data_IF_863698290790
#
_entry.id   IF_863698290790
#
_cell.length_a   1.000
_cell.length_b   1.000
_cell.length_c   1.000
_cell.angle_alpha   90.00
_cell.angle_beta   90.00
_cell.angle_gamma   90.00
#
_symmetry.space_group_name_H-M   'P 1'
#
loop_
_entity.id
_entity.type
_entity.pdbx_description
1 polymer ?
#
# COMPACT_ATOMS: atom_id res chain seq x y z
N UNK A 1 -2.14 3.71 35.58
CA UNK A 1 -1.20 3.80 34.35
C UNK A 1 -2.03 2.78 33.13
N UNK A 2 -2.93 3.32 32.63
CA UNK A 2 -3.93 2.61 31.10
C UNK A 2 -2.58 2.35 30.50
N UNK A 3 -2.60 1.54 29.82
CA UNK A 3 -1.71 1.26 28.67
C UNK A 3 -2.96 1.00 27.34
N UNK A 4 -2.94 2.51 26.62
CA UNK A 4 -4.21 2.51 25.58
C UNK A 4 -3.19 1.41 24.42
N UNK A 5 -3.80 0.84 23.88
CA UNK A 5 -3.45 0.61 21.99
C UNK A 5 -4.51 1.21 21.43
N UNK A 6 -3.82 2.11 20.57
CA UNK A 6 -4.40 2.67 19.82
C UNK A 6 -3.87 1.38 18.45
N UNK A 7 -4.51 0.66 18.48
CA UNK A 7 -4.75 -0.72 17.65
C UNK A 7 -5.44 -0.08 16.34
N UNK A 8 -4.58 0.19 15.78
CA UNK A 8 -4.75 0.28 14.29
C UNK A 8 -4.59 -1.27 13.73
N UNK A 9 -5.93 -1.47 13.18
CA UNK A 9 -6.53 -2.70 12.70
C UNK A 9 -5.60 -3.21 11.14
N UNK A 10 -5.17 -2.46 10.85
CA UNK A 10 -4.21 -2.58 9.14
C UNK A 10 -2.63 -1.87 9.56
N UNK A 11 -2.04 -2.72 8.77
CA UNK A 11 -0.72 -2.29 8.35
C UNK A 11 -0.31 -2.57 7.45
N UNK A 12 0.51 -1.57 6.27
CA UNK A 12 0.85 -1.97 4.92
C UNK A 12 2.30 -1.71 5.41
N UNK A 13 3.03 -2.58 5.25
CA UNK A 13 4.36 -2.45 5.21
C UNK A 13 5.40 -3.29 4.15
N UNK A 14 6.28 -3.09 3.87
CA UNK A 14 7.40 -3.93 2.90
C UNK A 14 8.77 -4.24 3.19
N UNK A 15 9.44 -5.31 2.71
CA UNK A 15 10.66 -6.09 2.96
C UNK A 15 11.63 -5.85 1.66
N UNK A 16 12.90 -6.28 1.54
CA UNK A 16 13.51 -6.31 0.89
C UNK A 16 12.77 -5.31 -0.54
N UNK A 17 13.23 -4.51 -0.12
CA UNK A 17 13.32 -2.76 -1.12
C UNK A 17 14.56 -3.02 -2.16
N UNK A 18 14.49 -3.63 -3.75
CA UNK A 18 15.21 -3.28 -4.95
C UNK A 18 15.03 -2.33 -5.44
N UNK A 19 15.93 -1.67 -6.11
CA UNK A 19 16.19 -0.78 -7.03
C UNK A 19 16.80 -0.51 -7.90
N UNK A 20 17.01 -0.86 -9.00
CA UNK A 20 17.21 -1.00 -10.41
C UNK A 20 17.91 -0.15 -10.74
N UNK A 21 18.07 -0.14 -11.58
CA UNK A 21 19.69 0.94 -12.20
C UNK A 21 18.87 1.97 -12.50
N UNK A 22 17.68 2.52 -12.31
CA UNK A 22 17.49 3.86 -12.65
C UNK A 22 16.90 4.47 -11.72
N UNK A 23 17.48 5.61 -11.20
CA UNK A 23 17.47 6.85 -10.24
C UNK A 23 16.71 7.94 -10.13
N UNK A 24 16.14 8.18 -11.29
CA UNK A 24 15.15 9.32 -11.53
C UNK A 24 14.11 9.66 -12.65
N UNK A 25 12.71 10.05 -12.97
CA UNK A 25 12.05 9.58 -13.98
C UNK A 25 10.77 8.88 -13.66
N UNK A 26 10.02 8.99 -14.82
CA UNK A 26 8.89 8.02 -14.91
C UNK A 26 8.88 7.05 -14.60
N UNK A 27 10.03 6.33 -15.13
CA UNK A 27 10.21 5.08 -15.24
C UNK A 27 10.51 4.15 -13.92
N UNK A 28 10.96 5.44 -12.98
CA UNK A 28 11.25 4.67 -11.35
C UNK A 28 9.82 3.70 -10.98
N UNK A 29 8.64 3.74 -11.30
CA UNK A 29 7.51 3.18 -10.71
C UNK A 29 7.60 1.95 -11.29
N UNK A 30 8.21 1.42 -12.45
CA UNK A 30 8.71 -0.28 -13.10
C UNK A 30 10.09 -0.36 -12.05
N UNK A 31 10.78 0.20 -11.49
CA UNK A 31 12.10 -0.30 -10.88
C UNK A 31 12.67 -0.03 -9.36
N UNK A 32 10.89 0.46 -8.71
CA UNK A 32 11.04 0.25 -7.12
C UNK A 32 10.54 -0.91 -7.21
N UNK A 33 10.77 -2.04 -6.34
CA UNK A 33 10.27 -3.45 -6.31
C UNK A 33 10.46 -3.95 -4.36
N UNK A 34 9.91 -4.91 -4.39
CA UNK A 34 9.82 -5.21 -3.19
C UNK A 34 8.89 -6.56 -2.87
N UNK A 35 8.84 -6.66 -1.24
CA UNK A 35 8.22 -7.54 -1.00
C UNK A 35 6.73 -6.92 -0.13
N UNK A 36 5.66 -7.15 -0.45
CA UNK A 36 4.38 -6.25 0.32
C UNK A 36 3.98 -6.86 1.15
N UNK A 37 3.51 -6.61 2.47
CA UNK A 37 3.42 -7.17 3.67
C UNK A 37 2.10 -6.11 4.01
N UNK A 38 0.69 -7.12 4.23
CA UNK A 38 -0.59 -6.51 4.67
C UNK A 38 -0.84 -7.30 5.80
N UNK A 39 -0.58 -6.23 7.11
CA UNK A 39 -1.53 -7.07 8.38
C UNK A 39 -2.57 -6.64 8.79
N UNK A 40 -3.44 -7.49 9.27
CA UNK A 40 -4.90 -7.22 10.12
C UNK A 40 -4.74 -7.72 11.65
N UNK A 41 -4.98 -6.74 12.48
CA UNK A 41 -4.59 -7.51 14.02
C UNK A 41 -3.34 -8.19 13.72
N UNK A 42 -2.67 -7.68 13.57
CA UNK A 42 -1.01 -8.63 13.81
C UNK A 42 -1.01 -9.63 12.96
N UNK A 43 -2.33 -10.32 12.25
CA UNK A 43 -1.79 -11.23 11.10
C UNK A 43 -1.62 -10.83 9.94
N UNK A 44 -0.51 -11.33 8.65
CA UNK A 44 -0.20 -11.33 7.72
C UNK A 44 -1.62 -12.36 7.04
N UNK A 45 -1.85 -10.89 6.15
CA UNK A 45 -3.24 -11.73 5.26
C UNK A 45 -3.13 -11.19 3.41
N UNK A 46 -1.68 -10.68 3.46
CA UNK A 46 -1.08 -10.80 1.96
C UNK A 46 0.65 -10.26 2.54
N UNK A 47 1.21 -11.21 1.50
CA UNK A 47 2.94 -11.81 1.20
C UNK A 47 3.42 -11.61 -0.04
N UNK A 48 3.44 -10.74 -0.68
CA UNK A 48 3.99 -11.02 -2.21
C UNK A 48 5.15 -10.16 -2.50
N UNK A 49 6.31 -11.13 -3.30
CA UNK A 49 7.34 -10.50 -3.67
C UNK A 49 6.80 -9.75 -5.45
N UNK A 50 8.27 -9.26 -5.53
CA UNK A 50 8.16 -8.36 -6.87
C UNK A 50 6.88 -7.30 -7.10
N UNK A 51 6.26 -6.96 -6.21
CA UNK A 51 5.33 -5.76 -6.61
C UNK A 51 6.06 -4.41 -6.67
N UNK A 52 5.53 -3.56 -7.47
CA UNK A 52 5.75 -2.22 -7.64
C UNK A 52 5.19 -1.04 -6.63
N UNK A 53 6.15 -1.15 -5.22
CA UNK A 53 5.76 -0.63 -4.22
C UNK A 53 6.02 0.68 -4.70
N UNK A 54 6.58 1.70 -5.53
CA UNK A 54 6.36 2.95 -5.57
C UNK A 54 4.87 3.31 -6.55
N UNK A 55 4.49 2.75 -7.68
CA UNK A 55 3.86 2.65 -8.51
C UNK A 55 2.28 2.37 -7.30
N UNK A 56 2.55 0.97 -6.16
CA UNK A 56 1.42 1.66 -5.41
C UNK A 56 1.38 2.55 -4.65
N UNK A 57 2.23 3.32 -4.08
CA UNK A 57 2.30 4.27 -3.41
C UNK A 57 1.74 5.83 -3.90
N UNK A 58 2.05 5.56 -5.31
CA UNK A 58 1.15 6.72 -5.97
C UNK A 58 -0.46 6.38 -6.58
N UNK A 59 -0.54 5.15 -6.66
CA UNK A 59 -2.06 5.15 -6.12
C UNK A 59 -2.66 4.63 -5.40
N UNK A 60 -2.30 4.68 -3.78
CA UNK A 60 -2.77 4.37 -2.95
C UNK A 60 -2.92 6.25 -2.40
N UNK A 61 -1.68 6.76 -3.02
CA UNK A 61 -1.79 8.82 -2.48
C UNK A 61 -2.62 9.25 -3.02
N UNK A 62 -2.72 8.87 -4.49
CA UNK A 62 -4.21 9.65 -5.44
C UNK A 62 -5.59 9.10 -4.97
N UNK A 63 -6.09 7.79 -4.02
CA UNK A 63 -6.93 7.41 -3.40
C UNK A 63 -7.29 8.15 -2.19
N UNK A 64 -6.23 8.45 -1.45
CA UNK A 64 -6.11 9.59 -0.02
C UNK A 64 -6.78 10.70 -0.36
N UNK A 65 -6.11 11.27 -1.83
CA UNK A 65 -7.20 12.40 -2.22
C UNK A 65 -8.69 12.36 -2.41
N UNK A 66 -9.42 10.86 -2.91
CA UNK A 66 -10.34 10.83 -3.07
C UNK A 66 -10.73 9.52 -3.22
N UNK A 67 -11.03 9.48 -1.26
CA UNK A 67 -11.50 8.06 -0.56
C UNK A 67 -12.89 7.73 -0.77
N UNK A 68 -13.89 8.61 -1.32
CA UNK A 68 -15.17 8.95 -1.71
C UNK A 68 -15.46 7.39 -2.63
N UNK A 69 -14.15 6.99 -3.48
CA UNK A 69 -14.65 5.85 -4.58
C UNK A 69 -13.55 4.42 -3.66
N UNK A 70 -14.26 3.63 -4.29
CA UNK A 70 -13.13 2.40 -4.42
C UNK A 70 -11.58 2.83 -4.59
N UNK A 71 -11.04 1.51 -4.06
CA UNK A 71 -9.24 1.43 -4.35
C UNK A 71 -9.17 0.38 -4.92
N UNK A 72 -8.81 0.42 -6.63
CA UNK A 72 -8.67 -1.35 -7.01
C UNK A 72 -6.77 -0.57 -7.73
N UNK A 73 -6.01 -1.69 -6.82
CA UNK A 73 -4.53 -1.74 -7.44
C UNK A 73 -4.46 -2.93 -8.57
N UNK A 74 -4.35 -2.70 -9.83
CA UNK A 74 -3.81 -3.42 -10.80
C UNK A 74 -2.20 -3.11 -11.24
N UNK A 75 -1.07 -3.76 -10.89
CA UNK A 75 0.09 -3.39 -11.82
C UNK A 75 0.24 -3.20 -13.24
N UNK A 76 1.30 -2.35 -13.50
CA UNK A 76 1.92 -2.52 -14.76
C UNK A 76 2.05 -4.47 -15.49
N UNK A 77 2.21 -4.96 -14.77
CA UNK A 77 3.18 -6.29 -14.76
C UNK A 77 1.64 -7.50 -14.78
N UNK A 78 0.47 -6.49 -14.33
CA UNK A 78 -0.74 -7.56 -14.08
C UNK A 78 -2.00 -7.09 -13.80
N UNK A 79 -2.69 -7.18 -15.02
CA UNK A 79 -4.22 -6.87 -15.25
C UNK A 79 -5.46 -7.63 -15.47
N UNK A 80 -5.33 -8.84 -15.40
CA UNK A 80 -6.31 -9.42 -15.15
C UNK A 80 -7.06 -9.04 -13.96
N UNK A 81 -6.52 -8.63 -12.71
CA UNK A 81 -7.83 -8.70 -12.00
C UNK A 81 -6.91 -8.02 -10.84
N UNK A 82 -7.40 -6.98 -9.59
CA UNK A 82 -6.88 -5.96 -8.82
C UNK A 82 -6.08 -7.36 -8.26
N UNK A 83 -4.47 -7.07 -7.69
CA UNK A 83 -3.94 -7.24 -6.72
C UNK A 83 -4.32 -6.78 -5.27
N UNK A 84 -4.47 -5.73 -5.13
CA UNK A 84 -4.87 -5.15 -3.74
C UNK A 84 -6.40 -4.68 -4.19
N UNK A 85 -7.54 -4.52 -3.58
CA UNK A 85 -8.33 -3.30 -3.58
C UNK A 85 -9.16 -3.22 -2.30
N UNK A 86 -9.45 -1.60 -1.89
CA UNK A 86 -10.24 -1.37 -0.74
C UNK A 86 -12.18 -1.09 -1.23
N UNK A 87 -12.77 -1.70 -1.00
CA UNK A 87 -13.92 -1.68 -1.47
C UNK A 87 -14.95 -0.83 -0.20
N UNK A 88 -15.91 -0.07 -0.60
CA UNK A 88 -16.59 0.99 0.55
C UNK A 88 -17.74 -0.79 0.97
N UNK A 89 -17.98 -0.85 1.97
CA UNK A 89 -19.33 -1.70 2.13
C UNK A 89 -20.57 -0.69 2.59
N UNK A 90 -20.04 0.54 3.60
CA UNK A 90 -21.48 1.46 4.61
C UNK A 90 -20.05 2.99 4.39
N UNK A 91 -21.01 3.89 4.64
CA UNK A 91 -20.34 4.97 5.32
C UNK A 91 -18.97 4.90 5.98
N UNK A 92 -18.74 3.45 6.80
CA UNK A 92 -17.59 3.78 7.76
C UNK A 92 -16.63 2.37 7.63
N UNK A 93 -17.00 1.51 6.70
CA UNK A 93 -16.81 0.44 6.89
C UNK A 93 -16.29 -0.01 5.35
N UNK A 94 -15.07 -0.77 5.48
CA UNK A 94 -14.44 -0.95 4.22
C UNK A 94 -14.02 -2.35 3.94
N UNK A 95 -13.95 -2.96 3.04
CA UNK A 95 -12.94 -4.58 2.58
C UNK A 95 -11.83 -4.10 2.05
N UNK A 96 -11.09 -5.08 2.80
CA UNK A 96 -9.45 -5.30 2.09
C UNK A 96 -9.89 -6.99 1.40
N UNK A 97 -9.34 -6.72 -0.32
CA UNK A 97 -9.45 -8.17 -0.92
C UNK A 97 -8.24 -7.95 -1.91
N UNK A 98 -8.05 -9.32 -2.36
CA UNK A 98 -6.98 -9.10 -3.95
C UNK A 98 -7.00 -10.66 -4.62
N UNK A 99 -6.89 -10.87 -5.83
CA UNK A 99 -6.82 -12.09 -6.36
C UNK A 99 -5.59 -12.87 -5.84
N UNK A 100 -4.52 -12.33 -5.10
CA UNK A 100 -3.43 -13.77 -4.09
C UNK A 100 -4.00 -13.73 -2.87
N UNK A 101 -5.21 -13.48 -2.20
CA UNK A 101 -5.83 -13.29 -1.00
C UNK A 101 -7.36 -14.42 -0.71
N UNK A 102 -6.50 -15.13 -0.09
CA UNK A 102 -7.63 -16.44 0.75
C UNK A 102 -8.56 -15.90 0.99
N UNK A 103 -9.39 -15.02 1.48
CA UNK A 103 -10.44 -14.47 1.30
C UNK A 103 -10.82 -12.75 1.96
N UNK A 104 -12.13 -12.59 1.87
CA UNK A 104 -12.13 -10.92 2.03
C UNK A 104 -12.02 -10.70 3.28
N UNK A 105 -11.57 -9.67 3.83
CA UNK A 105 -11.50 -9.23 5.48
C UNK A 105 -12.32 -7.58 5.23
N UNK A 106 -13.78 -7.72 6.01
CA UNK A 106 -14.42 -7.30 6.36
C UNK A 106 -14.14 -5.81 7.62
N UNK A 107 -15.11 -5.57 7.78
CA UNK A 107 -15.38 -4.04 9.25
C UNK A 107 -14.06 -3.55 9.40
N UNK A 108 -13.43 -2.58 8.02
CA UNK A 108 -12.26 -2.09 8.30
C UNK A 108 -12.74 -0.81 8.46
N UNK A 109 -12.13 0.31 9.22
CA UNK A 109 -12.52 1.54 9.50
C UNK A 109 -11.53 2.14 8.29
N UNK A 110 -12.04 3.27 7.79
CA UNK A 110 -11.44 3.89 6.87
C UNK A 110 -10.37 4.72 7.52
N UNK A 111 -10.60 4.98 8.83
CA UNK A 111 -9.28 5.99 9.25
C UNK A 111 -8.03 4.91 9.62
N UNK A 112 -8.28 3.34 9.64
CA UNK A 112 -6.96 2.44 9.57
C UNK A 112 -6.64 2.51 8.45
N UNK A 113 -7.28 2.21 7.59
CA UNK A 113 -6.99 2.36 5.43
C UNK A 113 -6.03 3.69 5.55
N UNK A 114 -6.47 4.78 6.16
CA UNK A 114 -5.89 6.02 6.27
C UNK A 114 -4.51 5.98 6.39
N UNK A 115 -4.88 5.56 7.76
CA UNK A 115 -3.25 5.45 8.72
C UNK A 115 -2.11 4.97 7.82
N UNK A 116 -2.06 3.86 7.83
CA UNK A 116 -1.64 2.68 7.13
C UNK A 116 -1.23 3.13 5.95
N UNK A 117 -2.21 3.31 4.70
CA UNK A 117 -1.43 3.89 3.97
C UNK A 117 -0.26 5.15 3.93
N UNK A 118 -0.86 6.13 4.67
CA UNK A 118 0.07 7.43 4.71
C UNK A 118 1.42 6.81 5.72
N UNK A 119 1.35 5.90 6.45
CA UNK A 119 2.54 5.03 7.25
C UNK A 119 3.42 4.63 5.61
N UNK A 120 2.64 3.69 5.05
CA UNK A 120 3.63 2.94 4.05
C UNK A 120 3.91 4.09 3.23
N UNK A 121 3.54 5.36 2.46
CA UNK A 121 4.08 5.91 1.59
C UNK A 121 5.62 7.15 2.26
N UNK A 122 5.41 7.39 3.58
CA UNK A 122 5.78 8.08 4.54
C UNK A 122 7.05 7.20 4.64
N UNK A 123 6.87 5.52 4.66
CA UNK A 123 7.97 5.27 4.82
C UNK A 123 8.96 4.62 3.70
N UNK A 124 8.08 4.73 2.91
CA UNK A 124 8.69 4.11 1.53
C UNK A 124 9.46 5.72 0.66
N UNK A 125 9.12 7.14 0.67
CA UNK A 125 9.79 8.11 0.76
C UNK A 125 10.93 8.43 1.31
N UNK A 126 11.19 7.86 2.69
CA UNK A 126 12.21 8.24 3.88
C UNK A 126 13.41 7.06 3.02
N UNK A 127 13.04 5.96 3.12
CA UNK A 127 13.74 4.64 2.54
C UNK A 127 14.29 5.33 1.12
N UNK A 128 13.16 5.25 0.30
CA UNK A 128 14.24 6.13 -0.96
C UNK A 128 15.10 7.28 -0.95
N UNK A 129 14.75 8.60 -0.53
CA UNK A 129 15.56 9.67 0.23
C UNK A 129 16.90 9.02 0.35
N UNK A 130 16.96 8.10 1.48
CA UNK A 130 18.49 7.79 2.12
C UNK A 130 19.21 7.11 1.40
N UNK A 131 18.47 6.52 -0.45
CA UNK A 131 19.06 5.80 -1.50
C UNK A 131 19.42 6.98 -2.07
N UNK A 132 19.34 7.99 -2.21
CA UNK A 132 19.51 8.99 -3.32
C UNK A 132 18.54 8.75 -4.55
N UNK A 133 16.84 8.44 -3.85
CA UNK A 133 16.28 8.21 -5.49
C UNK A 133 15.35 9.79 -4.78
N UNK A 134 15.62 10.47 -6.33
CA UNK A 134 14.28 11.77 -6.52
C UNK A 134 13.01 11.39 -6.64
N UNK A 135 11.90 11.39 -5.53
CA UNK A 135 10.76 11.21 -5.96
C UNK A 135 9.91 12.70 -5.50
N UNK A 136 10.56 13.55 -5.55
CA UNK A 136 9.73 14.89 -5.80
C UNK A 136 9.11 14.94 -6.83
N UNK A 137 9.31 14.49 -7.78
CA UNK A 137 9.05 15.04 -9.02
C UNK A 137 7.58 13.73 -9.44
N UNK A 138 7.42 12.67 -8.33
CA UNK A 138 6.63 11.74 -8.68
C UNK A 138 5.27 11.98 -7.95
N UNK A 139 4.75 12.78 -7.29
CA UNK A 139 4.35 12.87 -5.94
C UNK A 139 3.62 13.98 -6.14
#
# INVERSE_FOLDING_TARGET
MERIPCEFSVEINYTDLNINNITSGPQLFSEVEGQLLIYINNKVIFSEKEILLLELAKQLKDWLHNYDKDFYYESMDYEDSPILFFKRINLNNWQISGIWMNRTYANIKLSDLMFACNSFIDKLIIDLNLREINTKDLF
#
